data_IF_610163961237
#
_entry.id   IF_610163961237
#
_cell.length_a   1.000
_cell.length_b   1.000
_cell.length_c   1.000
_cell.angle_alpha   90.00
_cell.angle_beta   90.00
_cell.angle_gamma   90.00
#
_symmetry.space_group_name_H-M   'P 1'
#
loop_
_entity.id
_entity.type
_entity.pdbx_description
1 polymer ?
#
# COMPACT_ATOMS: atom_id res chain seq x y z
N UNK A 1 32.24 -11.73 -36.53
CA UNK A 1 30.81 -11.88 -36.30
C UNK A 1 30.48 -13.09 -36.86
N UNK A 2 29.62 -13.70 -36.54
CA UNK A 2 28.05 -12.80 -35.85
C UNK A 2 27.75 -13.73 -34.35
N UNK A 3 27.79 -13.15 -33.51
CA UNK A 3 26.07 -12.76 -32.61
C UNK A 3 25.84 -13.88 -31.75
N UNK A 4 25.12 -13.47 -31.05
CA UNK A 4 24.28 -14.45 -30.48
C UNK A 4 23.76 -13.92 -28.27
N UNK A 5 23.06 -12.73 -28.62
CA UNK A 5 22.39 -12.28 -27.30
C UNK A 5 21.83 -13.08 -26.62
N UNK A 6 22.54 -13.27 -25.54
CA UNK A 6 21.67 -13.65 -24.16
C UNK A 6 20.73 -12.75 -23.54
N UNK A 7 19.80 -12.32 -23.96
CA UNK A 7 18.31 -11.60 -23.59
C UNK A 7 18.11 -12.05 -22.24
N UNK A 8 18.61 -11.54 -21.64
CA UNK A 8 18.01 -11.38 -19.76
C UNK A 8 16.09 -11.63 -20.09
N UNK A 9 15.70 -12.57 -20.50
CA UNK A 9 14.63 -12.78 -20.51
C UNK A 9 14.24 -13.22 -18.73
N UNK A 10 13.64 -12.10 -17.89
CA UNK A 10 13.03 -12.56 -16.74
C UNK A 10 11.54 -13.13 -17.25
N UNK A 11 11.22 -14.42 -17.11
CA UNK A 11 10.55 -15.46 -17.02
C UNK A 11 9.94 -15.88 -16.20
N UNK A 12 8.62 -15.28 -14.88
CA UNK A 12 8.31 -16.36 -14.11
C UNK A 12 9.38 -16.13 -12.90
N UNK A 13 9.63 -15.11 -12.19
CA UNK A 13 9.81 -14.86 -10.73
C UNK A 13 9.17 -15.06 -9.77
N UNK A 14 8.69 -16.08 -9.17
CA UNK A 14 7.83 -16.14 -8.06
C UNK A 14 8.72 -15.63 -6.46
N UNK A 15 8.05 -14.72 -6.02
CA UNK A 15 8.31 -14.40 -5.03
C UNK A 15 8.49 -15.52 -4.03
N UNK A 16 9.77 -15.58 -3.75
CA UNK A 16 9.60 -16.45 -1.68
C UNK A 16 8.56 -15.76 -0.94
N UNK A 17 7.62 -16.24 -0.06
CA UNK A 17 7.33 -15.25 0.89
C UNK A 17 8.19 -15.46 2.28
N UNK A 18 8.27 -13.74 2.74
CA UNK A 18 9.15 -14.03 3.71
C UNK A 18 8.36 -14.66 4.95
N UNK A 19 9.08 -14.81 6.12
CA UNK A 19 8.13 -15.03 6.98
C UNK A 19 6.70 -14.63 7.78
N UNK A 20 6.06 -15.29 8.60
CA UNK A 20 4.70 -14.39 8.53
C UNK A 20 5.01 -13.28 9.33
N UNK A 21 5.77 -13.14 9.99
CA UNK A 21 6.24 -11.75 11.19
C UNK A 21 6.54 -11.05 9.92
N UNK A 22 6.38 -10.74 8.78
CA UNK A 22 6.84 -9.72 7.75
C UNK A 22 5.56 -9.22 6.92
N UNK A 23 4.38 -10.34 7.63
CA UNK A 23 2.75 -9.33 6.54
C UNK A 23 2.20 -8.57 8.16
N UNK A 24 2.01 -8.00 7.10
CA UNK A 24 1.14 -6.54 7.51
C UNK A 24 -0.52 -6.95 6.80
N UNK A 25 -1.44 -6.90 7.87
CA UNK A 25 -2.75 -6.78 7.78
C UNK A 25 -3.06 -5.18 7.81
N UNK A 26 -4.18 -4.11 6.82
CA UNK A 26 -4.35 -3.09 7.04
C UNK A 26 -5.64 -3.31 6.59
N UNK A 27 -6.78 -2.56 7.17
CA UNK A 27 -8.20 -2.42 7.26
C UNK A 27 -8.27 -1.42 5.61
N UNK A 28 -9.05 -2.28 4.60
CA UNK A 28 -9.51 -2.34 3.33
C UNK A 28 -9.95 -0.65 3.55
N UNK A 29 -10.80 0.05 4.29
CA UNK A 29 -11.40 1.43 4.53
C UNK A 29 -10.55 2.16 4.94
N UNK A 30 -9.29 2.03 5.17
CA UNK A 30 -8.54 3.02 5.87
C UNK A 30 -7.23 3.46 4.56
N UNK A 31 -7.20 1.64 3.23
CA UNK A 31 -5.95 2.16 2.21
C UNK A 31 -6.98 3.01 1.07
N UNK A 32 -8.66 2.84 1.29
CA UNK A 32 -9.44 3.20 0.85
C UNK A 32 -9.13 4.63 0.77
N UNK A 33 -9.33 5.48 2.26
CA UNK A 33 -8.71 6.57 2.67
C UNK A 33 -7.60 7.41 2.53
N UNK A 34 -6.57 6.56 2.21
CA UNK A 34 -5.50 7.26 1.67
C UNK A 34 -5.29 6.97 0.40
N UNK A 35 -6.14 6.68 -0.64
CA UNK A 35 -6.17 6.52 -1.73
C UNK A 35 -5.59 7.54 -2.54
N UNK A 36 -5.62 8.41 -2.37
CA UNK A 36 -5.15 9.33 -3.28
C UNK A 36 -3.41 9.88 -3.22
N UNK A 37 -2.78 9.73 -1.62
CA UNK A 37 -1.75 9.83 -1.87
C UNK A 37 -1.01 8.51 -2.56
N UNK A 38 -2.14 7.27 -2.26
CA UNK A 38 -1.08 6.22 -2.49
C UNK A 38 -0.33 5.93 -4.18
N UNK A 39 -1.40 7.11 -4.85
CA UNK A 39 -1.30 6.79 -6.23
C UNK A 39 -0.25 7.79 -6.02
N UNK A 40 0.66 8.57 -5.91
CA UNK A 40 1.66 8.84 -6.01
C UNK A 40 2.84 7.93 -5.98
N UNK A 41 3.21 6.64 -5.25
CA UNK A 41 3.83 5.75 -4.83
C UNK A 41 3.85 4.88 -6.53
N UNK A 42 5.39 5.12 -7.06
CA UNK A 42 5.58 3.88 -8.43
C UNK A 42 5.36 2.58 -7.73
N UNK A 43 4.63 1.45 -9.00
CA UNK A 43 4.44 -0.18 -8.20
C UNK A 43 5.10 -0.77 -9.92
N UNK A 44 4.96 -1.97 -9.70
CA UNK A 44 5.22 -3.12 -10.74
C UNK A 44 3.74 -3.62 -10.76
N UNK A 45 2.83 -3.55 -11.91
CA UNK A 45 2.00 -4.51 -12.28
C UNK A 45 2.30 -5.93 -12.37
N UNK A 46 2.63 -7.23 -12.03
CA UNK A 46 3.00 -7.95 -12.85
C UNK A 46 1.67 -9.00 -13.75
N UNK A 47 0.94 -8.39 -13.93
CA UNK A 47 -0.14 -9.36 -14.66
C UNK A 47 0.41 -8.39 -16.09
N UNK A 48 0.90 -7.10 -16.09
CA UNK A 48 0.75 -6.04 -17.21
C UNK A 48 1.47 -6.17 -17.55
N UNK A 49 2.84 -6.71 -16.88
CA UNK A 49 4.57 -5.73 -16.61
C UNK A 49 4.97 -5.26 -17.11
N UNK A 50 4.31 -4.35 -16.47
CA UNK A 50 4.70 -3.05 -16.60
C UNK A 50 4.48 -2.04 -15.37
N UNK A 51 5.35 -0.70 -15.31
CA UNK A 51 5.40 0.21 -13.88
C UNK A 51 4.07 1.21 -14.07
N UNK A 52 3.25 0.90 -13.36
CA UNK A 52 2.78 2.38 -12.67
C UNK A 52 2.56 3.01 -11.76
N UNK A 53 1.75 3.81 -11.84
CA UNK A 53 1.85 4.72 -10.19
C UNK A 53 0.31 4.67 -9.12
N UNK A 54 0.61 4.26 -8.31
CA UNK A 54 -0.61 3.71 -7.36
C UNK A 54 -0.63 2.27 -7.22
N UNK A 55 -1.67 1.66 -6.44
CA UNK A 55 -1.77 0.41 -6.21
C UNK A 55 -2.87 0.32 -7.35
N UNK A 56 -2.68 -1.54 -7.63
CA UNK A 56 -3.98 -2.04 -8.24
C UNK A 56 -5.08 -2.55 -7.44
N UNK A 57 -6.11 -1.65 -6.92
CA UNK A 57 -7.17 -2.01 -5.67
C UNK A 57 -7.44 -3.74 -5.61
N UNK A 58 -7.86 -4.67 -7.17
CA UNK A 58 -7.99 -5.37 -7.17
C UNK A 58 -6.90 -6.68 -7.61
N UNK A 59 -5.68 -6.22 -7.42
CA UNK A 59 -5.15 -7.09 -8.06
C UNK A 59 -3.75 -6.76 -7.58
N UNK A 60 -2.65 -7.97 -7.53
CA UNK A 60 -1.12 -7.83 -7.47
C UNK A 60 -0.38 -6.51 -7.80
N UNK A 61 0.16 -5.70 -6.68
CA UNK A 61 1.00 -4.63 -7.37
C UNK A 61 2.32 -5.22 -6.01
N UNK A 62 3.55 -4.60 -6.92
CA UNK A 62 4.85 -4.90 -6.69
C UNK A 62 6.04 -3.67 -6.50
N UNK A 63 6.06 -2.92 -4.72
CA UNK A 63 7.16 -2.19 -4.89
C UNK A 63 8.40 -2.77 -4.62
N UNK A 64 9.57 -1.84 -5.57
CA UNK A 64 10.79 -2.34 -4.97
C UNK A 64 11.57 -1.29 -4.23
N UNK A 65 12.47 -1.51 -4.33
CA UNK A 65 13.68 -0.62 -3.84
C UNK A 65 13.44 1.00 -4.17
N UNK A 66 13.15 1.07 -5.14
CA UNK A 66 12.88 2.50 -5.91
C UNK A 66 11.63 3.34 -5.73
N UNK A 67 10.56 2.36 -5.40
CA UNK A 67 9.21 2.81 -4.55
C UNK A 67 9.49 3.52 -3.19
N UNK A 68 10.52 2.66 -2.64
CA UNK A 68 10.28 3.02 -0.85
C UNK A 68 10.73 4.50 -0.34
N UNK A 69 11.45 5.14 -1.01
CA UNK A 69 11.83 6.38 -0.46
C UNK A 69 10.48 7.15 -0.16
N UNK A 70 9.58 6.85 -1.64
CA UNK A 70 8.26 7.56 -1.87
C UNK A 70 7.12 7.09 -0.90
N UNK A 71 7.19 5.41 -0.68
CA UNK A 71 6.15 4.68 0.19
C UNK A 71 6.41 5.18 1.80
N UNK A 72 7.46 5.37 2.23
CA UNK A 72 8.27 5.88 3.41
C UNK A 72 7.90 7.23 3.97
N UNK A 73 7.90 7.57 2.69
CA UNK A 73 7.85 9.48 2.93
C UNK A 73 6.09 9.35 3.34
N UNK A 74 4.94 9.08 2.23
CA UNK A 74 3.77 8.85 2.34
C UNK A 74 3.40 8.31 3.66
N UNK A 75 3.77 7.26 3.93
CA UNK A 75 3.01 6.54 5.50
C UNK A 75 3.60 7.70 6.68
N UNK A 76 5.00 7.89 6.62
CA UNK A 76 5.18 8.71 8.10
C UNK A 76 4.77 9.83 7.61
N UNK A 77 4.30 10.50 6.49
CA UNK A 77 3.35 12.02 6.75
C UNK A 77 1.90 11.33 7.09
N UNK A 78 1.23 10.40 6.87
CA UNK A 78 0.35 9.93 7.74
C UNK A 78 0.29 9.80 9.17
N UNK A 79 1.06 9.00 9.34
CA UNK A 79 1.39 8.78 10.95
C UNK A 79 2.09 9.70 12.37
N UNK A 80 2.21 10.95 11.11
CA UNK A 80 2.89 12.15 11.85
C UNK A 80 1.84 12.59 11.65
N UNK A 81 0.59 13.13 10.56
CA UNK A 81 -1.28 13.37 11.12
C UNK A 81 -1.57 13.03 11.78
N UNK A 82 -2.01 11.91 12.04
CA UNK A 82 -2.66 11.23 12.98
C UNK A 82 -1.83 10.92 14.69
N UNK A 83 -0.62 11.34 14.69
CA UNK A 83 -0.37 11.59 15.86
C UNK A 83 -0.67 12.68 16.74
N UNK A 84 -1.54 13.85 15.97
CA UNK A 84 -1.90 15.01 16.52
C UNK A 84 -3.70 14.91 16.69
N UNK A 85 -4.13 13.66 15.99
CA UNK A 85 -5.43 13.04 16.13
C UNK A 85 -5.38 13.12 17.86
N UNK A 86 -7.20 12.86 18.22
CA UNK A 86 -7.59 12.55 19.58
C UNK A 86 -7.22 11.15 19.75
N UNK A 87 -7.22 10.35 20.90
CA UNK A 87 -7.29 8.50 21.05
C UNK A 87 -8.26 7.84 20.34
N UNK A 88 -9.32 8.27 20.24
CA UNK A 88 -10.62 7.99 19.09
C UNK A 88 -11.21 8.28 18.03
N UNK A 89 -10.35 7.84 16.46
CA UNK A 89 -10.21 8.95 15.08
C UNK A 89 -11.37 8.97 14.88
N UNK A 90 -12.16 9.95 14.40
CA UNK A 90 -13.31 9.65 13.46
C UNK A 90 -13.01 10.24 12.39
N UNK A 91 -13.05 9.36 11.00
CA UNK A 91 -12.48 9.67 9.71
C UNK A 91 -14.05 9.57 8.92
N UNK A 92 -13.99 10.26 8.11
CA UNK A 92 -15.40 10.20 7.08
C UNK A 92 -14.86 9.54 5.82
N UNK A 93 -15.58 8.39 5.53
CA UNK A 93 -15.27 7.40 4.69
C UNK A 93 -16.50 8.06 3.65
N UNK A 94 -16.46 7.09 2.30
CA UNK A 94 -17.22 7.09 1.63
C UNK A 94 -18.49 7.76 1.19
N UNK A 95 -19.09 8.29 0.55
CA UNK A 95 -20.64 8.47 0.86
C UNK A 95 -21.12 7.05 -0.28
N UNK A 96 -22.68 6.82 0.28
CA UNK A 96 -23.19 6.04 -0.10
C UNK A 96 -25.01 6.86 -0.29
N UNK A 97 -25.76 6.52 -0.99
CA UNK A 97 -26.65 6.58 -0.93
C UNK A 97 -28.08 4.93 -0.49
N UNK A 98 -28.99 5.73 0.24
CA UNK A 98 -29.56 4.67 0.99
C UNK A 98 -30.70 5.07 -0.22
N UNK A 99 -31.53 4.06 -0.47
CA UNK A 99 -32.66 4.44 -1.47
C UNK A 99 -33.98 4.27 -0.72
N UNK A 100 -34.35 4.15 0.86
CA UNK A 100 -35.45 4.32 1.19
C UNK A 100 -35.53 4.78 2.88
N UNK A 101 -35.71 6.13 3.13
CA UNK A 101 -36.28 7.34 2.25
C UNK A 101 -34.77 7.66 1.30
N UNK A 102 -34.95 8.27 0.19
CA UNK A 102 -33.83 8.73 -0.71
C UNK A 102 -32.66 9.67 -0.05
N UNK A 103 -31.77 9.24 0.56
CA UNK A 103 -30.76 10.25 1.62
C UNK A 103 -29.40 9.33 1.12
N UNK A 104 -28.35 10.43 1.41
CA UNK A 104 -27.55 9.69 1.30
C UNK A 104 -25.94 10.33 2.59
N UNK A 105 -25.32 9.87 2.65
CA UNK A 105 -24.01 9.67 4.00
C UNK A 105 -23.37 9.09 4.15
N UNK A 106 -22.48 9.88 4.44
CA UNK A 106 -20.91 9.28 4.34
C UNK A 106 -20.33 8.19 5.66
N UNK A 107 -20.11 7.08 5.27
CA UNK A 107 -19.46 6.25 6.29
C UNK A 107 -18.35 6.76 7.39
N UNK A 108 -18.65 6.89 8.67
CA UNK A 108 -18.08 6.74 9.91
C UNK A 108 -16.61 5.47 9.98
N UNK A 109 -15.66 5.84 9.65
CA UNK A 109 -14.46 4.97 10.09
C UNK A 109 -14.14 5.48 11.53
N UNK A 110 -14.16 4.87 11.96
CA UNK A 110 -13.25 4.26 13.56
C UNK A 110 -12.30 3.74 13.73
N UNK A 111 -11.49 4.62 14.42
CA UNK A 111 -9.97 3.90 14.57
C UNK A 111 -9.80 3.85 16.02
N UNK A 112 -8.57 3.20 16.86
CA UNK A 112 -7.75 3.24 17.95
C UNK A 112 -6.44 3.95 17.50
N UNK A 113 -6.27 5.44 18.13
CA UNK A 113 -5.27 5.84 17.33
C UNK A 113 -3.99 5.32 17.59
N UNK A 114 -3.74 4.56 18.51
CA UNK A 114 -2.32 3.84 18.85
C UNK A 114 -2.41 2.64 17.74
N UNK A 115 -3.33 1.89 17.65
CA UNK A 115 -3.52 0.86 16.53
C UNK A 115 -3.21 1.25 15.52
N UNK A 116 -3.97 2.53 15.07
CA UNK A 116 -3.38 3.14 13.45
C UNK A 116 -1.98 3.61 13.10
N UNK A 117 -1.27 4.31 14.17
CA UNK A 117 -0.32 4.71 14.38
C UNK A 117 0.86 3.22 14.56
N UNK A 118 0.73 2.15 15.19
CA UNK A 118 1.41 1.02 15.00
C UNK A 118 1.86 0.44 14.08
N UNK A 119 0.50 -0.08 12.98
CA UNK A 119 0.45 -0.35 11.79
C UNK A 119 1.12 0.39 10.74
N UNK A 120 0.77 1.82 10.96
CA UNK A 120 1.20 3.20 10.11
C UNK A 120 3.48 2.57 10.69
N UNK A 121 3.93 2.22 11.59
CA UNK A 121 5.03 1.99 11.71
C UNK A 121 5.56 0.81 10.96
N UNK A 122 4.81 -0.46 11.56
CA UNK A 122 5.12 -1.73 10.55
C UNK A 122 5.44 -1.66 9.38
N UNK A 123 4.53 -1.09 8.56
CA UNK A 123 5.00 -0.25 7.43
C UNK A 123 6.43 0.46 6.72
N UNK A 124 6.57 1.16 7.23
CA UNK A 124 7.51 1.87 7.73
C UNK A 124 9.05 0.87 7.86
N UNK A 125 8.72 0.24 8.86
CA UNK A 125 9.68 -1.05 8.79
C UNK A 125 9.89 -1.60 7.64
N UNK A 126 9.20 -2.16 7.43
CA UNK A 126 8.68 -3.32 5.96
C UNK A 126 9.56 -2.37 5.05
N UNK A 127 9.24 -0.86 4.68
CA UNK A 127 9.94 -0.38 3.63
C UNK A 127 11.00 0.04 4.08
N UNK A 128 11.39 0.42 5.16
CA UNK A 128 13.11 0.19 5.12
C UNK A 128 13.80 -1.13 5.05
N UNK A 129 13.27 -2.58 5.18
CA UNK A 129 14.08 -3.40 5.38
C UNK A 129 14.36 -3.72 3.96
N UNK A 130 13.31 -3.42 3.05
CA UNK A 130 13.11 -3.30 1.39
C UNK A 130 14.20 -2.24 0.65
N UNK A 131 14.54 -1.17 1.43
CA UNK A 131 15.83 -0.64 1.66
C UNK A 131 17.11 -0.70 1.58
N UNK A 132 17.07 -1.64 2.39
CA UNK A 132 18.42 -2.13 3.11
C UNK A 132 18.91 -3.74 2.68
N UNK A 133 17.72 -4.33 2.13
CA UNK A 133 18.04 -5.68 1.81
C UNK A 133 17.52 -6.11 0.25
N UNK A 134 17.54 -7.30 -0.14
CA UNK A 134 17.28 -7.53 -2.08
C UNK A 134 15.45 -7.89 -1.64
N UNK A 135 14.62 -7.30 -1.11
CA UNK A 135 12.70 -7.94 -0.80
C UNK A 135 12.30 -6.82 -1.77
N UNK A 136 11.06 -7.54 -1.60
CA UNK A 136 9.98 -6.43 -2.33
C UNK A 136 8.70 -6.32 -1.69
N UNK A 137 7.87 -5.38 -1.52
CA UNK A 137 6.67 -5.59 -1.01
C UNK A 137 5.68 -6.29 -2.22
N UNK A 138 4.51 -6.94 -1.39
CA UNK A 138 3.67 -7.53 -2.32
C UNK A 138 2.59 -7.28 -2.16
N UNK A 139 1.29 -6.13 -2.37
CA UNK A 139 -0.08 -5.78 -2.08
C UNK A 139 -0.40 -6.61 -2.76
N UNK A 140 -1.48 -7.66 -2.14
CA UNK A 140 -2.47 -8.77 -2.78
C UNK A 140 -3.44 -8.33 -3.47
N UNK A 141 -4.25 -6.91 -3.46
CA UNK A 141 -5.34 -6.42 -3.60
C UNK A 141 -5.80 -6.85 -2.36
N UNK A 142 -7.54 -6.28 -2.68
CA UNK A 142 -8.54 -6.75 -1.46
C UNK A 142 -9.39 -8.02 -2.52
#
# INVERSE_FOLDING_TARGET
MPNGNSTNKKQGGYYKRANSEDVITLDDDLFGYFGDSLKWIPTFDPIKNKMMMGFNYYGNSIMNKESMTQFITVMTSWRDLFQAAPENINLQGPFFWIDEPASGQYEQLEYDKDVLINNLEQLILIGQKVKDQDYVIVYFGI
#
